data_IF_609273419764
#
_entry.id   IF_609273419764
#
_cell.length_a   1.000
_cell.length_b   1.000
_cell.length_c   1.000
_cell.angle_alpha   90.00
_cell.angle_beta   90.00
_cell.angle_gamma   90.00
#
_symmetry.space_group_name_H-M   'P 1'
#
loop_
_entity.id
_entity.type
_entity.pdbx_description
1 polymer ?
#
# COMPACT_ATOMS: atom_id res chain seq x y z
N UNK A 1 16.68 28.76 6.89
CA UNK A 1 16.38 27.81 5.67
C UNK A 1 14.71 27.57 5.40
N UNK A 2 14.02 28.20 4.63
CA UNK A 2 12.86 28.23 4.46
C UNK A 2 12.35 26.89 4.49
N UNK A 3 10.54 26.84 4.77
CA UNK A 3 9.80 25.42 4.52
C UNK A 3 9.94 25.13 3.32
N UNK A 4 10.01 25.82 2.31
CA UNK A 4 9.64 25.42 0.99
C UNK A 4 11.39 24.93 0.37
N UNK A 5 12.45 25.10 1.16
CA UNK A 5 13.56 24.32 1.16
C UNK A 5 13.81 22.85 1.38
N UNK A 6 12.73 22.89 2.58
CA UNK A 6 12.88 21.16 3.76
C UNK A 6 11.72 20.79 2.38
N UNK A 7 10.80 21.65 1.74
CA UNK A 7 10.05 20.20 0.86
C UNK A 7 10.38 20.52 -0.66
N UNK A 8 11.69 20.62 -1.24
CA UNK A 8 12.31 20.11 -2.37
C UNK A 8 13.24 19.30 -2.05
N UNK A 9 13.42 18.80 -1.05
CA UNK A 9 14.49 18.18 -0.67
C UNK A 9 13.88 16.31 -0.15
N UNK A 10 12.31 16.85 -0.43
CA UNK A 10 11.95 15.31 -0.66
C UNK A 10 11.42 14.75 -1.51
N UNK A 11 12.04 15.21 -2.54
CA UNK A 11 12.90 14.07 -3.94
C UNK A 11 12.41 12.50 -3.38
N UNK A 12 11.40 12.16 -4.23
CA UNK A 12 11.05 10.53 -4.31
C UNK A 12 12.62 9.98 -4.05
N UNK A 13 12.90 9.52 -3.41
CA UNK A 13 14.47 9.19 -3.51
C UNK A 13 13.84 7.31 -4.58
N UNK A 14 14.71 7.91 -5.77
CA UNK A 14 14.46 6.55 -6.87
C UNK A 14 14.60 5.70 -6.10
N UNK A 15 13.97 4.47 -6.17
CA UNK A 15 14.11 3.21 -5.72
C UNK A 15 14.29 2.52 -6.91
N UNK A 16 16.02 1.95 -7.10
CA UNK A 16 16.38 1.04 -8.01
C UNK A 16 16.47 0.15 -7.53
N UNK A 17 16.80 -1.20 -8.47
CA UNK A 17 16.90 -2.75 -8.40
C UNK A 17 18.17 -2.73 -7.63
N UNK A 18 19.49 -1.94 -8.16
CA UNK A 18 20.98 -1.71 -7.33
C UNK A 18 20.75 -1.68 -5.98
N UNK A 19 20.15 -0.33 -5.66
CA UNK A 19 19.92 -0.17 -4.28
C UNK A 19 19.49 -0.58 -3.48
N UNK A 20 18.25 -1.76 -3.82
CA UNK A 20 17.64 -2.93 -3.11
C UNK A 20 18.80 -3.84 -2.64
N UNK A 21 19.19 -4.42 -3.21
CA UNK A 21 20.26 -5.57 -4.09
C UNK A 21 21.43 -5.38 -3.16
N UNK A 22 22.25 -3.98 -2.95
CA UNK A 22 23.30 -3.78 -2.18
C UNK A 22 22.77 -3.81 -0.59
N UNK A 23 21.61 -3.61 0.06
CA UNK A 23 21.37 -3.43 1.77
C UNK A 23 20.48 -4.40 1.60
N UNK A 24 19.99 -5.41 0.56
CA UNK A 24 19.09 -6.43 1.42
C UNK A 24 18.46 -7.65 0.25
N UNK A 25 18.48 -8.80 0.97
CA UNK A 25 18.29 -9.87 0.60
C UNK A 25 16.47 -10.27 0.68
N UNK A 26 15.79 -10.68 -0.66
CA UNK A 26 14.66 -10.49 -1.05
C UNK A 26 14.42 -12.45 -0.75
N UNK A 27 13.50 -13.09 0.00
CA UNK A 27 13.69 -14.67 0.22
C UNK A 27 12.01 -15.26 -0.60
N UNK A 28 11.31 -13.69 -1.66
CA UNK A 28 9.84 -14.00 -1.91
C UNK A 28 8.89 -13.71 -1.13
N UNK A 29 9.01 -13.17 0.05
CA UNK A 29 7.77 -12.88 1.02
C UNK A 29 8.30 -11.27 1.75
N UNK A 30 9.74 -11.99 2.57
CA UNK A 30 10.39 -11.08 3.18
C UNK A 30 11.69 -10.65 2.78
N UNK A 31 12.01 -9.46 3.54
CA UNK A 31 13.61 -9.10 3.48
C UNK A 31 14.54 -9.15 4.32
N UNK A 32 15.46 -9.46 4.03
CA UNK A 32 16.96 -9.54 4.90
C UNK A 32 17.75 -8.74 4.75
N UNK A 33 18.14 -8.10 6.20
CA UNK A 33 20.00 -7.91 5.89
C UNK A 33 20.77 -8.47 4.88
N UNK A 34 21.56 -7.88 4.48
CA UNK A 34 23.06 -7.93 3.88
C UNK A 34 24.03 -7.79 4.49
N UNK A 35 25.16 -8.48 4.78
CA UNK A 35 26.22 -7.61 5.38
C UNK A 35 26.69 -7.00 4.62
N UNK A 36 27.30 -5.49 5.36
CA UNK A 36 28.05 -4.26 4.50
C UNK A 36 29.42 -4.59 4.83
N UNK A 37 30.22 -3.73 3.60
CA UNK A 37 31.42 -3.70 3.61
C UNK A 37 31.41 -2.60 4.80
N UNK A 38 33.32 -2.42 4.96
CA UNK A 38 33.65 -1.69 6.07
C UNK A 38 33.27 -0.30 5.52
N UNK A 39 33.71 -0.11 4.50
CA UNK A 39 33.38 1.36 3.74
C UNK A 39 31.99 1.61 3.67
N UNK A 40 30.92 1.22 4.22
CA UNK A 40 30.05 1.56 4.61
C UNK A 40 29.75 2.04 6.07
N UNK A 41 31.10 1.89 7.02
CA UNK A 41 30.78 2.44 8.38
C UNK A 41 32.31 3.53 8.21
N UNK A 42 32.12 4.02 9.93
CA UNK A 42 33.40 5.23 10.05
C UNK A 42 34.23 4.26 10.51
N UNK A 43 34.37 3.31 10.82
CA UNK A 43 35.06 2.60 11.22
C UNK A 43 35.05 0.48 11.00
N UNK A 44 35.98 -0.34 11.50
CA UNK A 44 35.93 -1.44 10.97
C UNK A 44 35.00 -2.35 12.58
N UNK A 45 35.23 -2.05 13.72
CA UNK A 45 34.45 -2.20 14.81
C UNK A 45 33.32 -1.90 14.38
N UNK A 46 32.36 -0.64 14.06
CA UNK A 46 31.51 -0.69 13.98
C UNK A 46 31.00 -1.69 12.86
N UNK A 47 31.49 -1.85 11.78
CA UNK A 47 31.00 -2.91 10.80
C UNK A 47 31.15 -3.99 11.24
N UNK A 48 31.54 -4.69 11.87
CA UNK A 48 31.61 -5.96 12.84
C UNK A 48 30.63 -6.02 13.84
N UNK A 49 30.30 -5.33 14.62
CA UNK A 49 29.93 -5.38 15.48
C UNK A 49 27.61 -5.36 14.90
N UNK A 50 27.60 -4.65 13.68
CA UNK A 50 26.51 -4.36 12.85
C UNK A 50 26.34 -5.97 11.91
N UNK A 51 27.49 -6.54 11.37
CA UNK A 51 27.21 -7.59 10.66
C UNK A 51 26.87 -8.91 11.41
N UNK A 52 27.80 -8.74 12.74
CA UNK A 52 26.85 -9.38 14.05
C UNK A 52 25.98 -10.06 14.24
N UNK A 53 25.29 -8.87 14.55
CA UNK A 53 23.80 -8.34 14.94
C UNK A 53 22.98 -8.01 14.12
N UNK A 54 23.18 -7.81 13.01
CA UNK A 54 21.77 -7.33 12.28
C UNK A 54 21.90 -7.73 10.88
N UNK A 55 22.86 -8.10 10.35
CA UNK A 55 22.81 -8.98 8.80
C UNK A 55 22.48 -10.53 9.39
N UNK A 56 21.56 -10.73 7.88
CA UNK A 56 20.97 -12.20 7.82
C UNK A 56 19.30 -11.78 8.98
N UNK A 57 19.42 -11.05 9.88
CA UNK A 57 18.27 -10.64 10.35
C UNK A 57 17.19 -10.25 8.85
N UNK A 58 15.81 -10.70 9.55
CA UNK A 58 14.52 -10.00 8.58
C UNK A 58 14.71 -8.19 8.96
N UNK A 59 14.47 -7.73 8.01
CA UNK A 59 14.35 -6.47 8.01
C UNK A 59 13.00 -5.28 7.77
N UNK A 60 13.21 -4.61 8.93
CA UNK A 60 11.58 -3.72 8.71
C UNK A 60 10.48 -4.17 10.12
N UNK A 61 9.61 -3.51 9.96
CA UNK A 61 8.65 -3.59 11.10
C UNK A 61 7.44 -3.09 10.83
N UNK A 62 6.68 -3.20 11.51
CA UNK A 62 4.99 -2.58 10.74
C UNK A 62 4.50 -1.36 11.30
N UNK A 63 4.58 -0.38 10.42
CA UNK A 63 3.97 0.84 10.89
C UNK A 63 3.13 1.00 11.33
N UNK A 64 2.47 2.37 11.94
CA UNK A 64 1.04 2.42 12.59
C UNK A 64 0.23 2.17 11.36
N UNK A 65 -0.12 2.32 9.81
CA UNK A 65 -0.41 2.17 8.74
C UNK A 65 -0.42 0.52 8.16
N UNK A 66 -0.02 0.07 8.99
CA UNK A 66 -0.25 -1.60 8.90
C UNK A 66 0.91 -1.99 8.17
N UNK A 67 1.81 -1.26 7.06
CA UNK A 67 3.06 -1.65 5.80
C UNK A 67 3.97 -2.35 6.80
N UNK A 68 4.42 -3.05 6.27
CA UNK A 68 6.22 -3.52 6.60
C UNK A 68 7.07 -1.96 5.96
N UNK A 69 7.98 -1.42 7.02
CA UNK A 69 8.85 -0.53 6.74
C UNK A 69 10.29 -0.90 6.55
N UNK A 70 10.83 -0.57 5.87
CA UNK A 70 12.41 -0.84 6.02
C UNK A 70 13.23 0.51 6.39
N UNK A 71 13.93 0.85 7.15
CA UNK A 71 15.01 2.33 7.24
C UNK A 71 16.14 1.43 6.60
N UNK A 72 16.49 2.24 5.55
CA UNK A 72 17.77 1.94 4.68
C UNK A 72 18.26 3.91 4.55
N UNK A 73 20.20 3.78 5.22
CA UNK A 73 20.73 4.86 5.16
C UNK A 73 19.48 6.28 5.67
N UNK A 74 18.84 6.29 6.91
CA UNK A 74 18.29 7.00 7.13
C UNK A 74 16.59 7.37 6.65
N UNK A 75 15.78 6.75 5.55
CA UNK A 75 14.91 6.50 4.79
C UNK A 75 13.92 5.78 5.05
N UNK A 76 12.38 5.62 4.99
CA UNK A 76 12.00 4.62 5.14
C UNK A 76 11.55 4.25 3.78
N UNK A 77 11.28 3.24 3.75
CA UNK A 77 10.67 2.18 2.12
C UNK A 77 9.47 0.92 2.78
N UNK A 78 8.62 1.37 1.94
CA UNK A 78 7.73 0.54 2.12
C UNK A 78 8.28 -1.12 1.49
N UNK A 79 8.01 -1.79 2.19
CA UNK A 79 8.73 -3.46 1.74
C UNK A 79 8.16 -3.99 0.22
N UNK A 80 6.84 -3.92 0.23
CA UNK A 80 5.70 -4.08 -1.08
C UNK A 80 6.48 -3.39 -2.47
N UNK A 81 7.32 -2.06 -2.30
CA UNK A 81 7.53 -1.21 -3.05
C UNK A 81 8.99 -1.95 -3.56
N UNK A 82 9.57 -2.08 -2.56
CA UNK A 82 11.55 -2.60 -2.93
C UNK A 82 10.94 -4.20 -3.61
N UNK A 83 9.92 -4.58 -3.08
CA UNK A 83 9.92 -6.07 -3.53
C UNK A 83 9.64 -5.39 -5.04
N UNK A 84 8.45 -5.21 -5.41
CA UNK A 84 7.94 -4.83 -6.70
C UNK A 84 9.15 -4.56 -7.44
N UNK A 85 10.22 -3.55 -7.40
CA UNK A 85 11.37 -2.91 -8.09
C UNK A 85 12.01 -3.94 -7.87
N UNK A 86 12.57 -4.58 -7.27
CA UNK A 86 13.61 -5.89 -7.04
C UNK A 86 13.28 -6.37 -8.27
N UNK A 87 11.93 -7.11 -8.76
CA UNK A 87 11.21 -8.06 -9.67
C UNK A 87 11.08 -7.20 -11.00
N UNK A 88 10.68 -6.53 -10.90
CA UNK A 88 9.84 -5.45 -11.97
C UNK A 88 10.69 -4.21 -12.74
N UNK A 89 11.28 -3.86 -11.78
CA UNK A 89 12.01 -2.65 -12.10
C UNK A 89 11.53 -1.19 -11.51
N UNK A 90 11.70 -0.32 -12.20
CA UNK A 90 10.73 1.17 -11.85
C UNK A 90 9.23 1.43 -11.80
N UNK A 91 8.87 1.63 -10.66
CA UNK A 91 7.32 2.16 -10.60
C UNK A 91 6.95 3.49 -11.19
N UNK A 92 6.12 3.46 -12.23
CA UNK A 92 5.82 4.52 -12.72
C UNK A 92 5.50 5.65 -11.77
N UNK A 93 5.47 7.00 -11.89
CA UNK A 93 4.88 8.46 -11.37
C UNK A 93 3.75 8.19 -10.98
N UNK A 94 3.09 7.90 -11.79
CA UNK A 94 1.37 7.68 -11.62
C UNK A 94 0.84 6.45 -10.97
N UNK A 95 1.50 5.40 -11.44
CA UNK A 95 1.23 4.08 -10.95
C UNK A 95 1.41 4.07 -9.12
N UNK A 96 0.96 2.86 -8.33
CA UNK A 96 1.05 2.54 -7.24
C UNK A 96 1.07 1.22 -6.76
N UNK A 97 1.87 1.12 -6.10
CA UNK A 97 1.84 -0.77 -5.86
C UNK A 97 0.91 -0.71 -4.56
N UNK A 98 0.00 -1.57 -4.59
CA UNK A 98 -1.37 -2.30 -3.97
C UNK A 98 -1.10 -3.99 -3.91
N UNK A 99 -1.74 -4.06 -2.92
CA UNK A 99 -1.83 -5.29 -2.72
C UNK A 99 -3.25 -5.74 -3.05
N UNK A 100 -3.07 -7.23 -3.59
CA UNK A 100 -4.57 -7.95 -4.03
C UNK A 100 -5.67 -8.04 -3.08
N UNK A 101 -4.83 -8.92 -2.17
CA UNK A 101 -5.46 -9.41 -1.20
C UNK A 101 -5.62 -8.44 0.41
N UNK A 102 -5.47 -7.32 0.11
CA UNK A 102 -5.49 -6.07 1.00
C UNK A 102 -4.77 -6.59 2.76
N UNK A 103 -4.03 -7.56 2.47
CA UNK A 103 -2.93 -7.69 3.52
C UNK A 103 -1.84 -6.83 3.42
N UNK A 104 -1.60 -5.91 4.24
CA UNK A 104 -0.48 -5.43 3.72
C UNK A 104 0.97 -5.11 4.39
N UNK A 105 1.39 -6.30 5.00
CA UNK A 105 2.29 -7.77 5.47
C UNK A 105 2.53 -8.25 4.14
N UNK A 106 1.60 -9.00 3.56
CA UNK A 106 2.26 -9.94 2.20
C UNK A 106 2.62 -9.32 1.56
N UNK A 107 3.98 -9.02 1.58
CA UNK A 107 4.80 -8.69 0.23
C UNK A 107 5.21 -9.75 -0.78
N UNK A 108 4.82 -11.24 -1.26
CA UNK A 108 4.82 -11.74 -1.99
C UNK A 108 4.21 -11.01 -3.70
N UNK A 109 4.94 -11.37 -4.31
CA UNK A 109 4.82 -10.97 -5.71
C UNK A 109 3.98 -11.42 -6.39
N UNK A 110 3.65 -12.08 -5.95
CA UNK A 110 2.22 -12.61 -6.84
C UNK A 110 0.86 -11.95 -6.30
N UNK A 111 0.75 -11.35 -4.94
CA UNK A 111 0.21 -10.64 -4.09
C UNK A 111 0.48 -9.12 -4.87
N UNK A 112 0.92 -8.27 -5.16
CA UNK A 112 1.11 -7.35 -5.40
C UNK A 112 0.87 -6.60 -6.68
N UNK A 113 0.40 -5.81 -7.45
CA UNK A 113 0.08 -5.35 -8.92
C UNK A 113 0.23 -3.91 -8.55
N UNK A 114 0.42 -2.95 -9.87
CA UNK A 114 0.39 -1.27 -10.11
C UNK A 114 -1.35 -1.31 -10.84
N UNK A 115 -1.28 0.25 -10.10
CA UNK A 115 -2.79 0.53 -9.88
C UNK A 115 -2.69 1.89 -10.07
N UNK A 116 -3.14 2.22 -11.21
CA UNK A 116 -3.30 4.21 -10.91
C UNK A 116 -4.24 4.67 -10.03
N UNK A 117 -4.56 6.06 -9.90
CA UNK A 117 -5.36 6.32 -8.50
C UNK A 117 -6.69 5.97 -8.71
N UNK A 118 -7.40 5.58 -9.88
CA UNK A 118 -8.49 5.11 -9.74
C UNK A 118 -8.97 3.62 -9.14
N UNK A 119 -8.01 3.06 -9.94
CA UNK A 119 -7.71 1.54 -9.37
C UNK A 119 -7.34 1.21 -8.10
N UNK A 120 -6.77 2.40 -7.08
CA UNK A 120 -6.44 2.05 -5.80
C UNK A 120 -7.73 2.53 -5.12
N UNK A 121 -8.43 3.30 -5.57
CA UNK A 121 -9.91 3.96 -4.94
C UNK A 121 -11.00 2.91 -5.02
N UNK A 122 -10.82 1.77 -6.24
CA UNK A 122 -11.53 1.00 -6.21
C UNK A 122 -11.43 -0.13 -5.13
N UNK A 123 -10.00 -0.51 -4.77
CA UNK A 123 -9.61 -1.69 -4.14
C UNK A 123 -9.58 -0.71 -1.97
N UNK A 124 -10.97 0.29 -2.16
CA UNK A 124 -10.29 0.69 -0.96
C UNK A 124 -10.99 -0.40 0.30
N UNK A 125 -10.66 -0.58 1.12
CA UNK A 125 -11.45 -1.04 2.49
C UNK A 125 -12.40 -0.42 2.83
N UNK A 126 -13.40 -1.20 3.99
CA UNK A 126 -14.87 -0.32 4.32
C UNK A 126 -13.61 0.37 5.29
N UNK A 127 -14.18 1.30 5.72
CA UNK A 127 -13.84 2.37 6.68
C UNK A 127 -14.38 1.78 7.76
N UNK A 128 -13.53 1.94 9.28
CA UNK A 128 -14.35 1.48 10.20
C UNK A 128 -15.32 2.25 10.95
N UNK A 129 -16.00 3.65 10.04
CA UNK A 129 -16.61 4.38 10.60
C UNK A 129 -17.94 4.22 9.74
N UNK A 130 -18.33 3.33 8.94
CA UNK A 130 -19.05 2.34 8.10
C UNK A 130 -20.09 1.30 8.99
N UNK A 131 -20.67 2.14 9.58
CA UNK A 131 -21.97 1.44 10.67
C UNK A 131 -23.08 0.30 9.45
N UNK A 132 -23.10 0.80 8.66
CA UNK A 132 -23.17 0.06 7.53
C UNK A 132 -22.85 -1.14 6.83
N UNK A 133 -21.73 -1.63 6.84
CA UNK A 133 -20.55 -2.87 6.68
C UNK A 133 -20.37 -2.55 5.38
N UNK A 134 -21.10 -1.76 4.60
CA UNK A 134 -21.18 -1.96 2.71
C UNK A 134 -20.60 -0.47 3.02
N UNK A 135 -19.36 -0.53 1.83
CA UNK A 135 -18.99 0.73 1.18
C UNK A 135 -20.43 1.48 0.05
N UNK A 136 -20.69 3.00 0.23
CA UNK A 136 -21.54 2.96 -0.50
C UNK A 136 -23.11 2.88 -0.44
N UNK A 137 -23.43 2.49 0.78
CA UNK A 137 -24.98 2.38 1.16
C UNK A 137 -24.81 2.97 2.42
N UNK A 138 -25.86 3.82 2.51
CA UNK A 138 -26.06 4.71 3.72
C UNK A 138 -27.74 5.04 3.88
N UNK A 139 -28.13 5.07 4.88
CA UNK A 139 -29.57 4.97 5.80
C UNK A 139 -29.40 6.97 5.30
N UNK A 140 -31.08 6.98 4.61
CA UNK A 140 -31.77 8.22 4.86
C UNK A 140 -32.43 8.72 5.74
N UNK A 141 -32.37 8.77 6.86
CA UNK A 141 -33.38 8.67 8.28
C UNK A 141 -34.75 10.12 7.65
N UNK A 142 -34.84 10.76 6.56
CA UNK A 142 -35.54 11.70 6.69
C UNK A 142 -36.92 11.25 5.08
N UNK A 143 -36.13 10.10 4.55
CA UNK A 143 -36.99 9.12 3.61
C UNK A 143 -36.89 7.98 3.79
N UNK A 144 -36.41 7.33 4.99
CA UNK A 144 -36.69 5.84 5.87
C UNK A 144 -36.56 5.04 5.08
N UNK A 145 -35.27 5.59 4.11
CA UNK A 145 -34.76 4.27 3.10
C UNK A 145 -33.14 4.08 2.84
N UNK A 146 -32.85 3.22 2.43
CA UNK A 146 -31.65 2.91 2.48
C UNK A 146 -30.71 3.49 0.96
N UNK A 147 -29.79 4.08 0.82
CA UNK A 147 -29.38 4.58 -0.83
C UNK A 147 -28.36 4.18 -1.35
N UNK A 148 -28.52 3.48 -2.26
CA UNK A 148 -26.99 2.92 -2.90
C UNK A 148 -26.07 3.94 -3.79
N UNK A 149 -24.69 4.22 -4.13
CA UNK A 149 -24.24 5.17 -4.56
C UNK A 149 -23.00 4.23 -5.15
N UNK A 150 -22.18 4.54 -6.34
CA UNK A 150 -21.26 4.23 -6.69
C UNK A 150 -20.12 5.29 -7.02
N UNK A 151 -18.74 5.67 -6.90
CA UNK A 151 -17.74 6.65 -7.32
C UNK A 151 -17.40 5.96 -8.83
N UNK A 152 -17.83 6.57 -9.85
CA UNK A 152 -17.33 6.87 -11.15
C UNK A 152 -16.76 7.60 -11.92
N UNK A 153 -15.33 7.50 -12.31
CA UNK A 153 -14.79 8.92 -13.19
C UNK A 153 -14.70 10.08 -12.28
N UNK A 154 -14.46 9.91 -10.60
CA UNK A 154 -14.67 10.75 -10.01
C UNK A 154 -15.91 11.22 -8.96
N UNK A 155 -16.92 10.93 -9.90
CA UNK A 155 -18.39 11.67 -9.22
C UNK A 155 -19.16 10.34 -8.72
N UNK A 156 -19.91 11.02 -7.95
CA UNK A 156 -21.03 9.94 -7.03
C UNK A 156 -22.36 9.91 -8.10
N UNK A 157 -22.55 8.45 -8.07
CA UNK A 157 -23.43 8.16 -8.96
C UNK A 157 -24.32 7.51 -8.27
N UNK A 158 -25.62 7.82 -8.56
CA UNK A 158 -26.52 7.33 -7.25
C UNK A 158 -27.23 5.85 -8.02
N UNK A 159 -27.27 4.49 -7.73
CA UNK A 159 -27.88 3.75 -8.37
C UNK A 159 -29.37 3.46 -7.62
N UNK A 160 -29.93 3.74 -6.67
CA UNK A 160 -30.84 3.63 -6.03
C UNK A 160 -31.46 3.16 -4.72
N UNK A 161 -32.77 3.81 -4.37
CA UNK A 161 -33.23 4.27 -2.83
C UNK A 161 -34.00 3.01 -2.50
N UNK A 162 -33.89 2.48 -1.97
CA UNK A 162 -34.64 0.72 -1.39
C UNK A 162 -35.01 0.56 -0.20
N UNK A 163 -36.19 0.05 0.28
CA UNK A 163 -36.54 -0.25 2.13
C UNK A 163 -35.51 -1.06 2.90
N UNK A 164 -35.25 -2.34 1.82
CA UNK A 164 -34.32 -3.09 2.61
C UNK A 164 -32.86 -3.02 2.46
N UNK A 165 -32.18 -2.71 3.65
CA UNK A 165 -30.76 -3.28 3.53
C UNK A 165 -29.81 -4.10 2.43
N UNK A 166 -30.43 -5.39 2.78
CA UNK A 166 -30.21 -6.17 1.49
C UNK A 166 -30.24 -5.98 0.13
N UNK A 167 -31.00 -4.95 -0.43
CA UNK A 167 -31.75 -4.83 -1.90
C UNK A 167 -30.45 -3.41 -1.95
N UNK A 168 -30.31 -2.44 -1.22
CA UNK A 168 -29.46 -1.59 -1.37
C UNK A 168 -27.78 -2.63 -1.66
N UNK A 169 -27.82 -3.04 -0.80
CA UNK A 169 -26.17 -4.19 -0.93
C UNK A 169 -26.17 -4.59 -2.34
N UNK A 170 -27.32 -5.46 -2.55
CA UNK A 170 -27.02 -6.47 -3.85
C UNK A 170 -27.42 -5.45 -4.98
N UNK A 171 -27.67 -4.60 -5.01
CA UNK A 171 -27.69 -3.47 -6.27
C UNK A 171 -26.44 -2.38 -6.45
N UNK A 172 -25.30 -2.56 -5.22
CA UNK A 172 -24.31 -1.88 -5.30
C UNK A 172 -23.34 -2.66 -5.67
N UNK A 173 -23.58 -4.47 -5.00
CA UNK A 173 -22.41 -4.99 -5.77
C UNK A 173 -22.40 -5.70 -7.17
N UNK A 174 -23.94 -5.80 -7.54
CA UNK A 174 -23.85 -5.14 -9.00
C UNK A 174 -23.39 -4.75 -9.84
N UNK A 175 -23.05 -3.55 -9.20
CA UNK A 175 -23.12 -1.93 -9.99
C UNK A 175 -21.31 -1.93 -9.99
N UNK A 176 -20.73 -2.72 -8.79
CA UNK A 176 -19.18 -2.94 -8.54
C UNK A 176 -18.45 -4.08 -9.60
N UNK A 177 -19.35 -5.35 -9.47
CA UNK A 177 -18.98 -6.23 -10.72
C UNK A 177 -19.06 -5.38 -12.18
N UNK A 178 -19.94 -5.06 -12.50
CA UNK A 178 -20.12 -4.16 -13.96
C UNK A 178 -19.08 -3.12 -14.29
N UNK A 179 -18.23 -2.49 -13.20
CA UNK A 179 -17.53 -1.26 -13.24
C UNK A 179 -15.89 -2.24 -12.94
N UNK A 180 -16.15 -3.42 -12.80
CA UNK A 180 -14.56 -3.38 -12.65
C UNK A 180 -14.17 -3.48 -10.94
N UNK A 181 -14.86 -3.24 -10.07
CA UNK A 181 -14.53 -3.37 -8.84
C UNK A 181 -13.81 -4.45 -8.06
N UNK A 182 -13.28 -4.86 -6.80
CA UNK A 182 -13.32 -5.54 -6.41
C UNK A 182 -14.21 -5.86 -5.00
N UNK A 183 -14.80 -7.03 -5.10
CA UNK A 183 -15.57 -7.08 -4.08
C UNK A 183 -14.37 -7.21 -2.92
N UNK A 184 -14.74 -5.99 -1.88
CA UNK A 184 -14.36 -5.68 -0.32
C UNK A 184 -15.04 -6.33 0.72
N UNK A 185 -14.82 -8.24 1.13
CA UNK A 185 -15.72 -8.49 2.10
C UNK A 185 -15.08 -7.83 3.40
#
# INVERSE_FOLDING_TARGET
MSKIDKQAQRKAKVITKEFVEEHLHYDGKDFFWKKREPSSFSDSRTCKVWNTRIAGKRAGGISAQGYVEIQIKGSRYKAHRLAWCLVHGDIPTDMQVDHINHDRTDNRIENLRLVDNQGNQKNSSIRKDNIGGCTGVTWNPSHKRWIAYIRENGKHKHIGSFIKFSDAVRAREEAQARLGFHMNH
#
